data_IF_663663282388
#
_entry.id   IF_663663282388
#
_cell.length_a   1.000
_cell.length_b   1.000
_cell.length_c   1.000
_cell.angle_alpha   90.00
_cell.angle_beta   90.00
_cell.angle_gamma   90.00
#
_symmetry.space_group_name_H-M   'P 1'
#
loop_
_entity.id
_entity.type
_entity.pdbx_description
1 polymer ?
#
# COMPACT_ATOMS: atom_id res chain seq x y z
N UNK A 1 -4.74 33.72 4.49
CA UNK A 1 -5.16 31.94 5.38
C UNK A 1 -4.53 30.83 4.87
N UNK A 2 -4.14 30.14 5.34
CA UNK A 2 -4.11 28.85 5.24
C UNK A 2 -4.79 28.05 4.92
N UNK A 3 -4.76 27.39 3.75
CA UNK A 3 -5.67 26.26 3.78
C UNK A 3 -5.68 24.68 4.12
N UNK A 4 -6.51 24.41 4.82
CA UNK A 4 -6.91 23.09 5.46
C UNK A 4 -5.94 22.19 4.74
N UNK A 5 -5.95 20.41 5.38
CA UNK A 5 -5.03 19.78 4.85
C UNK A 5 -5.77 19.15 4.15
N UNK A 6 -7.19 18.94 4.75
CA UNK A 6 -9.07 18.60 3.80
C UNK A 6 -8.86 19.25 2.66
N UNK A 7 -9.02 20.67 2.47
CA UNK A 7 -8.97 21.31 1.19
C UNK A 7 -7.72 20.99 0.25
N UNK A 8 -6.64 20.53 0.73
CA UNK A 8 -5.52 20.56 -0.37
C UNK A 8 -5.79 18.80 -1.00
N UNK A 9 -5.98 17.75 -0.08
CA UNK A 9 -6.44 16.33 -0.40
C UNK A 9 -7.91 16.65 -1.82
N UNK A 10 -8.72 17.58 -1.31
CA UNK A 10 -10.00 18.07 -2.06
C UNK A 10 -9.91 18.14 -3.14
N UNK A 11 -8.84 19.27 -3.27
CA UNK A 11 -8.55 20.02 -4.64
C UNK A 11 -7.21 19.37 -5.49
N UNK A 12 -6.91 17.97 -5.26
CA UNK A 12 -6.02 17.01 -5.76
C UNK A 12 -4.42 17.40 -5.38
N UNK A 13 -4.19 18.64 -4.46
CA UNK A 13 -3.00 19.12 -4.26
C UNK A 13 -2.32 17.94 -3.35
N UNK A 14 -1.02 17.59 -3.62
CA UNK A 14 -0.15 16.98 -2.75
C UNK A 14 -0.20 17.26 -1.49
N UNK A 15 -0.40 16.64 -0.61
CA UNK A 15 -0.58 16.46 1.03
C UNK A 15 1.31 17.01 1.02
N UNK A 16 1.72 18.13 2.34
CA UNK A 16 3.23 18.20 3.13
C UNK A 16 3.17 16.61 3.81
N UNK A 17 4.35 16.16 3.57
CA UNK A 17 5.01 14.72 3.50
C UNK A 17 4.05 14.40 5.27
N UNK A 18 4.31 15.49 5.89
CA UNK A 18 3.60 15.41 7.63
C UNK A 18 2.31 14.78 7.64
N UNK A 19 1.63 15.90 6.61
CA UNK A 19 0.30 15.95 6.78
C UNK A 19 -0.58 14.10 6.45
N UNK A 20 0.52 13.81 5.03
CA UNK A 20 0.25 12.36 4.43
C UNK A 20 0.25 11.61 5.52
N UNK A 21 1.56 11.29 6.63
CA UNK A 21 1.77 10.32 7.45
C UNK A 21 0.55 10.63 8.04
N UNK A 22 0.08 11.76 9.30
CA UNK A 22 -0.75 12.10 10.07
C UNK A 22 -2.32 11.11 9.20
N UNK A 23 -2.10 11.49 8.30
CA UNK A 23 -3.72 10.96 7.43
C UNK A 23 -3.24 9.33 7.19
N UNK A 24 -2.11 8.89 6.53
CA UNK A 24 -2.35 7.22 6.89
C UNK A 24 -2.37 6.74 7.85
N UNK A 25 -1.25 6.92 8.77
CA UNK A 25 -2.13 6.67 10.51
C UNK A 25 -3.81 6.49 10.51
N UNK A 26 -4.10 7.71 10.58
CA UNK A 26 -5.26 7.79 10.71
C UNK A 26 -6.27 6.56 10.67
N UNK A 27 -6.28 6.34 8.62
CA UNK A 27 -6.45 5.46 8.04
C UNK A 27 -6.73 4.05 8.28
N UNK A 28 -4.98 4.18 7.92
CA UNK A 28 -4.98 2.55 9.16
C UNK A 28 -5.87 1.87 10.54
N UNK A 29 -5.89 3.26 11.26
CA UNK A 29 -6.79 2.84 12.64
C UNK A 29 -7.80 3.31 12.23
N UNK A 30 -8.55 3.83 11.36
CA UNK A 30 -10.00 3.36 11.28
C UNK A 30 -10.28 2.23 10.02
N UNK A 31 -9.28 1.23 9.53
CA UNK A 31 -9.48 0.13 9.49
C UNK A 31 -9.91 -0.44 10.54
N UNK A 32 -11.38 -0.74 11.31
CA UNK A 32 -11.90 -1.63 11.49
C UNK A 32 -11.67 -3.16 10.90
N UNK A 33 -11.06 -3.82 11.23
CA UNK A 33 -10.84 -5.28 10.54
C UNK A 33 -12.30 -6.19 11.28
N UNK A 34 -12.98 -6.06 10.46
CA UNK A 34 -14.40 -6.79 10.46
C UNK A 34 -13.92 -8.23 10.51
N UNK A 35 -14.89 -8.82 10.64
CA UNK A 35 -14.65 -10.98 10.91
C UNK A 35 -14.42 -11.29 9.50
N UNK A 36 -15.23 -10.40 8.19
CA UNK A 36 -14.89 -10.37 6.81
C UNK A 36 -13.05 -10.52 6.49
N UNK A 37 -13.14 -9.21 6.85
CA UNK A 37 -11.42 -9.16 5.90
C UNK A 37 -10.75 -10.06 6.79
N UNK A 38 -10.78 -10.45 8.41
CA UNK A 38 -10.02 -11.58 8.95
C UNK A 38 -10.03 -12.52 7.88
N UNK A 39 -11.27 -13.19 7.29
CA UNK A 39 -11.53 -14.62 7.10
C UNK A 39 -10.93 -14.48 5.91
N UNK A 40 -10.85 -13.25 5.06
CA UNK A 40 -10.67 -12.78 3.74
C UNK A 40 -9.13 -12.98 3.30
N UNK A 41 -8.48 -12.34 4.32
CA UNK A 41 -6.96 -12.33 4.92
C UNK A 41 -6.76 -13.89 4.78
N UNK A 42 -7.27 -14.73 5.98
CA UNK A 42 -6.93 -16.16 6.33
C UNK A 42 -6.76 -17.13 4.80
N UNK A 43 -7.71 -16.98 4.65
CA UNK A 43 -8.57 -17.38 2.86
C UNK A 43 -7.19 -17.39 1.82
N UNK A 44 -6.89 -15.84 1.74
CA UNK A 44 -5.41 -15.27 0.69
C UNK A 44 -4.30 -15.99 1.29
N UNK A 45 -3.75 -16.14 2.52
CA UNK A 45 -2.72 -16.59 3.10
C UNK A 45 -2.81 -18.04 3.04
N UNK A 46 -3.43 -18.74 3.34
CA UNK A 46 -3.85 -19.89 2.90
C UNK A 46 -3.55 -20.76 1.43
N UNK A 47 -4.44 -20.09 0.44
CA UNK A 47 -4.50 -20.44 -0.90
C UNK A 47 -3.83 -19.50 -2.42
N UNK A 48 -3.13 -18.79 -1.65
CA UNK A 48 -2.24 -17.55 -2.70
C UNK A 48 -0.37 -17.57 -1.89
N UNK A 49 -0.37 -17.29 -0.85
CA UNK A 49 0.68 -16.66 -0.40
C UNK A 49 1.53 -17.65 -0.08
N UNK A 50 1.00 -18.63 0.64
CA UNK A 50 1.83 -19.98 1.09
C UNK A 50 2.19 -20.56 -0.39
N UNK A 51 1.76 -20.66 -1.38
CA UNK A 51 2.00 -21.00 -2.32
C UNK A 51 2.78 -20.10 -3.58
N UNK A 52 2.60 -18.90 -3.14
CA UNK A 52 3.88 -17.75 -4.14
C UNK A 52 4.97 -17.86 -3.17
N UNK A 53 5.17 -17.96 -1.82
CA UNK A 53 6.43 -18.44 -0.62
C UNK A 53 7.36 -19.45 -1.06
N UNK A 54 6.26 -20.71 -1.47
CA UNK A 54 6.68 -21.55 -1.79
C UNK A 54 7.90 -21.68 -2.96
N UNK A 55 6.92 -21.40 -4.27
CA UNK A 55 7.41 -21.33 -5.32
C UNK A 55 8.68 -20.58 -5.65
N UNK A 56 8.79 -19.85 -4.69
CA UNK A 56 10.05 -18.05 -4.77
C UNK A 56 11.14 -19.15 -3.95
N UNK A 57 10.86 -19.74 -2.87
CA UNK A 57 11.84 -21.04 -2.38
C UNK A 57 12.25 -21.92 -3.24
N UNK A 58 11.40 -22.40 -4.04
CA UNK A 58 12.05 -23.60 -5.16
C UNK A 58 12.77 -22.58 -6.01
N UNK A 59 12.29 -21.81 -6.49
CA UNK A 59 13.20 -20.92 -7.55
C UNK A 59 14.01 -19.37 -7.38
N UNK A 60 14.45 -18.81 -6.29
CA UNK A 60 15.28 -17.84 -5.91
C UNK A 60 15.31 -16.72 -7.36
N UNK A 61 15.41 -17.23 -8.43
CA UNK A 61 15.26 -16.27 -9.52
C UNK A 61 14.77 -15.47 -9.72
N UNK A 62 13.37 -15.98 -9.40
CA UNK A 62 11.86 -15.15 -9.37
C UNK A 62 11.54 -14.19 -8.46
N UNK A 63 12.95 -13.77 -7.69
CA UNK A 63 12.61 -12.58 -6.65
C UNK A 63 13.33 -10.96 -7.80
N UNK A 64 12.13 -10.18 -7.32
CA UNK A 64 12.59 -8.74 -7.89
C UNK A 64 13.54 -7.83 -7.11
N UNK A 65 14.69 -7.33 -7.65
CA UNK A 65 15.76 -7.21 -7.03
C UNK A 65 14.71 -5.66 -6.10
N UNK A 66 15.44 -5.06 -5.20
CA UNK A 66 14.07 -3.79 -4.02
C UNK A 66 14.37 -2.44 -5.09
N UNK A 67 15.24 -2.36 -5.69
CA UNK A 67 15.56 -0.96 -6.51
C UNK A 67 14.07 -1.40 -7.38
N UNK A 68 14.24 -2.39 -8.08
CA UNK A 68 13.16 -2.51 -9.40
C UNK A 68 11.90 -2.29 -8.87
N UNK A 69 11.49 -3.32 -7.82
CA UNK A 69 10.54 -2.86 -6.86
C UNK A 69 10.10 -1.17 -6.53
N UNK A 70 10.88 -0.42 -6.14
CA UNK A 70 10.77 0.93 -6.13
C UNK A 70 10.69 1.67 -7.46
N UNK A 71 11.60 1.67 -8.29
CA UNK A 71 11.46 2.07 -9.73
C UNK A 71 10.06 2.11 -10.09
N UNK A 72 9.59 1.08 -9.92
CA UNK A 72 8.10 0.23 -10.69
C UNK A 72 6.85 1.10 -9.82
N UNK A 73 7.26 1.00 -8.45
CA UNK A 73 6.22 1.75 -7.32
C UNK A 73 6.23 3.32 -7.86
N UNK A 74 7.38 3.86 -7.92
CA UNK A 74 7.64 5.42 -8.95
C UNK A 74 7.00 6.07 -10.15
N UNK A 75 7.03 4.73 -10.86
CA UNK A 75 6.53 4.93 -12.34
C UNK A 75 5.23 4.71 -12.19
N UNK A 76 4.35 3.91 -11.70
CA UNK A 76 3.39 3.89 -11.04
C UNK A 76 2.45 5.47 -10.53
N UNK A 77 3.25 5.84 -9.59
CA UNK A 77 2.55 6.99 -8.84
C UNK A 77 3.00 8.08 -9.80
N UNK A 78 4.09 8.36 -10.50
CA UNK A 78 3.91 9.57 -11.69
C UNK A 78 2.83 9.20 -12.78
N UNK A 79 2.79 8.21 -13.18
CA UNK A 79 1.59 7.70 -14.15
C UNK A 79 -0.04 8.22 -13.83
N UNK A 80 0.14 8.68 -12.19
CA UNK A 80 -1.28 8.75 -11.80
C UNK A 80 -1.65 10.51 -11.21
N UNK A 81 -0.73 11.51 -11.96
CA UNK A 81 -0.57 12.81 -11.61
C UNK A 81 -0.21 13.21 -13.06
#
# INVERSE_FOLDING_TARGET
>A
MSMSESEAYEAGMSLPSDARRRLAIRLLESVDRDEAFDAAAESWLRNEAAAAYDALKADPSRAIPAEDVRARFEAKWAARS
#
